data_IF_034016448081
#
_entry.id   IF_034016448081
#
_cell.length_a   1.000
_cell.length_b   1.000
_cell.length_c   1.000
_cell.angle_alpha   90.00
_cell.angle_beta   90.00
_cell.angle_gamma   90.00
#
_symmetry.space_group_name_H-M   'P 1'
#
loop_
_entity.id
_entity.type
_entity.pdbx_description
1 polymer ?
#
# COMPACT_ATOMS: atom_id res chain seq x y z
N UNK A 1 1.92 -19.49 -9.85
CA UNK A 1 1.74 -19.66 -8.37
C UNK A 1 1.06 -18.21 -8.01
N UNK A 2 0.50 -18.71 -7.35
CA UNK A 2 -0.87 -17.26 -6.65
C UNK A 2 -0.21 -16.87 -5.60
N UNK A 3 0.09 -15.74 -5.44
CA UNK A 3 0.21 -14.73 -3.66
C UNK A 3 -0.47 -13.93 -3.43
N UNK A 4 -1.02 -13.85 -2.57
CA UNK A 4 -1.93 -12.26 -1.96
C UNK A 4 -1.36 -11.44 -0.75
N UNK A 5 -0.99 -10.55 -1.48
CA UNK A 5 -0.51 -9.01 -0.93
C UNK A 5 -1.28 -8.36 -0.44
N UNK A 6 -1.44 -7.83 0.26
CA UNK A 6 -1.93 -6.80 1.02
C UNK A 6 -1.70 -5.22 0.66
N UNK A 7 -2.82 -4.94 -0.36
CA UNK A 7 -2.44 -3.45 -0.79
C UNK A 7 -3.23 -2.43 -0.26
N UNK A 8 -2.83 -0.68 -0.42
CA UNK A 8 -3.38 0.10 0.06
C UNK A 8 -3.87 0.83 -1.19
N UNK A 9 -5.08 1.57 -1.57
CA UNK A 9 -5.14 2.85 -2.54
C UNK A 9 -5.05 3.91 -1.87
N UNK A 10 -3.75 4.20 -2.07
CA UNK A 10 -3.31 5.49 -1.56
C UNK A 10 -3.90 6.86 -1.54
N UNK A 11 -4.51 7.10 -3.13
CA UNK A 11 -5.41 8.44 -2.90
C UNK A 11 -6.67 8.01 -1.88
N UNK A 12 -7.27 7.86 -1.34
CA UNK A 12 -8.36 7.13 -0.63
C UNK A 12 -7.81 7.46 0.32
N UNK A 13 -6.61 6.26 1.31
CA UNK A 13 -6.14 6.17 2.05
C UNK A 13 -6.15 8.17 2.65
N UNK A 14 -5.30 8.65 1.84
CA UNK A 14 -4.83 10.11 2.51
C UNK A 14 -6.07 10.75 2.39
N UNK A 15 -7.07 11.32 1.69
CA UNK A 15 -8.60 11.81 1.48
C UNK A 15 -9.28 11.05 3.12
N UNK A 16 -9.14 10.26 3.39
CA UNK A 16 -10.27 9.74 4.16
C UNK A 16 -9.29 10.22 5.96
N UNK A 17 -7.68 9.99 5.83
CA UNK A 17 -7.19 10.70 6.72
C UNK A 17 -7.05 12.01 6.91
N UNK A 18 -6.74 12.84 6.31
CA UNK A 18 -7.08 14.23 5.67
C UNK A 18 -8.21 14.89 6.34
N UNK A 19 -9.51 14.47 6.10
CA UNK A 19 -10.84 14.52 6.06
C UNK A 19 -10.91 14.12 7.42
N UNK A 20 -10.97 13.30 8.02
CA UNK A 20 -11.44 12.91 9.55
C UNK A 20 -10.81 13.63 10.37
N UNK A 21 -8.63 14.03 10.18
CA UNK A 21 -8.42 15.04 10.65
C UNK A 21 -8.84 16.45 11.00
N UNK A 22 -9.45 17.05 9.89
CA UNK A 22 -10.26 18.15 9.46
C UNK A 22 -11.44 17.91 10.01
N UNK A 23 -12.54 17.18 10.06
CA UNK A 23 -13.31 16.83 10.99
C UNK A 23 -13.46 17.33 12.48
N UNK A 24 -12.83 16.68 12.57
CA UNK A 24 -11.94 16.22 14.18
C UNK A 24 -11.48 17.74 15.40
N UNK A 25 -10.74 18.56 14.10
CA UNK A 25 -10.36 19.53 14.46
C UNK A 25 -11.30 20.63 14.35
N UNK A 26 -12.49 20.55 13.60
CA UNK A 26 -13.51 21.37 13.41
C UNK A 26 -14.89 21.33 14.57
N UNK A 27 -14.66 20.22 14.66
CA UNK A 27 -15.33 19.66 15.95
C UNK A 27 -14.87 19.82 16.93
N UNK A 28 -13.64 19.66 17.54
CA UNK A 28 -13.31 20.62 18.55
C UNK A 28 -13.19 21.93 18.69
N UNK A 29 -13.40 22.51 17.54
CA UNK A 29 -13.25 23.89 17.94
C UNK A 29 -14.69 24.47 18.50
N UNK A 30 -15.77 24.08 18.67
CA UNK A 30 -17.15 23.95 18.85
C UNK A 30 -16.84 23.90 21.11
N UNK A 31 -16.18 22.73 21.12
CA UNK A 31 -15.98 22.30 22.49
C UNK A 31 -15.29 23.58 23.52
N UNK A 32 -16.37 24.11 24.64
CA UNK A 32 -15.42 24.91 25.20
C UNK A 32 -14.44 24.21 26.68
N UNK A 33 -13.49 23.90 26.23
CA UNK A 33 -12.46 23.33 27.08
C UNK A 33 -11.16 23.92 26.53
N UNK A 34 -10.09 23.97 27.40
CA UNK A 34 -8.58 24.21 27.60
C UNK A 34 -8.28 23.83 26.20
N UNK A 35 -7.37 24.74 25.49
CA UNK A 35 -6.49 24.17 24.01
C UNK A 35 -5.66 23.22 24.02
N UNK A 36 -4.80 22.78 25.14
CA UNK A 36 -4.53 21.83 25.93
C UNK A 36 -4.88 20.18 25.72
N UNK A 37 -6.19 20.72 26.47
CA UNK A 37 -7.36 19.32 26.67
C UNK A 37 -7.67 18.99 24.79
N UNK A 38 -8.26 19.92 24.35
CA UNK A 38 -8.42 19.69 22.93
C UNK A 38 -7.22 19.25 21.77
N UNK A 39 -6.06 19.49 22.57
CA UNK A 39 -4.48 18.75 21.72
C UNK A 39 -4.50 17.63 22.28
N UNK A 40 -5.12 16.92 23.44
CA UNK A 40 -4.59 15.68 24.21
C UNK A 40 -5.92 14.84 23.01
N UNK A 41 -7.05 15.59 23.38
CA UNK A 41 -8.18 14.64 22.84
C UNK A 41 -7.72 14.55 20.68
N UNK A 42 -7.25 15.45 20.70
CA UNK A 42 -6.25 15.34 19.01
C UNK A 42 -6.08 13.89 18.65
N UNK A 43 -4.99 13.99 19.90
CA UNK A 43 -3.91 12.70 19.53
C UNK A 43 -4.16 11.45 20.17
N UNK A 44 -5.27 11.37 21.05
CA UNK A 44 -5.85 10.27 21.58
C UNK A 44 -6.72 9.30 20.14
N UNK A 45 -7.19 10.63 19.04
CA UNK A 45 -8.15 10.38 18.04
C UNK A 45 -7.17 9.89 16.57
N UNK A 46 -5.94 10.24 16.64
CA UNK A 46 -4.94 10.32 15.79
C UNK A 46 -5.02 8.44 15.12
N UNK A 47 -4.46 7.43 16.30
CA UNK A 47 -4.47 6.09 16.23
C UNK A 47 -5.73 5.54 15.72
N UNK A 48 -6.62 5.68 15.83
CA UNK A 48 -8.39 5.64 15.43
C UNK A 48 -8.90 5.87 14.41
N UNK A 49 -8.59 6.98 13.72
CA UNK A 49 -8.53 7.30 12.51
C UNK A 49 -7.55 7.47 11.33
N UNK A 50 -6.34 6.70 12.06
CA UNK A 50 -5.06 5.63 11.25
C UNK A 50 -5.86 4.46 10.78
N UNK A 51 -6.38 4.17 11.80
CA UNK A 51 -6.96 2.75 11.81
C UNK A 51 -8.29 2.38 10.90
N UNK A 52 -8.91 3.15 10.75
CA UNK A 52 -10.28 3.37 10.05
C UNK A 52 -10.13 3.66 8.46
N UNK A 53 -9.05 4.88 8.56
CA UNK A 53 -7.94 5.40 7.18
C UNK A 53 -7.71 4.07 6.26
N UNK A 54 -6.91 3.11 6.89
CA UNK A 54 -6.88 1.80 6.55
C UNK A 54 -7.46 0.90 6.07
N UNK A 55 -8.19 0.70 6.87
CA UNK A 55 -9.36 -0.30 6.88
C UNK A 55 -10.43 0.30 5.75
N UNK A 56 -10.58 1.23 4.92
CA UNK A 56 -11.30 1.66 4.50
C UNK A 56 -10.86 1.63 3.33
N UNK A 57 -9.24 1.71 3.27
CA UNK A 57 -8.69 1.83 1.84
C UNK A 57 -8.05 0.69 1.59
N UNK A 58 -8.13 -0.59 2.20
CA UNK A 58 -7.45 -1.79 2.26
C UNK A 58 -8.27 -2.36 1.17
N UNK A 59 -6.98 -2.43 -0.61
CA UNK A 59 -7.41 -3.37 -1.41
C UNK A 59 -6.87 -4.59 -2.14
N UNK A 60 -7.39 -5.75 -1.65
CA UNK A 60 -7.16 -6.99 -1.78
C UNK A 60 -6.11 -7.02 -3.18
N UNK A 61 -4.82 -8.02 -3.57
CA UNK A 61 -4.35 -8.20 -4.37
C UNK A 61 -3.94 -9.41 -4.55
N UNK A 62 -3.94 -9.81 -6.28
CA UNK A 62 -3.44 -11.04 -6.26
C UNK A 62 -2.07 -11.13 -7.32
N UNK A 63 -1.17 -11.65 -7.14
CA UNK A 63 -0.14 -11.16 -8.15
C UNK A 63 -0.15 -13.00 -8.50
N UNK A 64 -0.55 -13.71 -9.51
CA UNK A 64 0.30 -15.05 -10.02
C UNK A 64 1.49 -14.75 -11.30
N UNK A 65 2.30 -15.74 -10.50
CA UNK A 65 3.51 -15.66 -11.12
C UNK A 65 3.44 -16.66 -11.89
N UNK A 66 2.98 -16.78 -13.63
CA UNK A 66 2.69 -17.49 -14.65
C UNK A 66 4.17 -18.18 -15.32
N UNK A 67 4.34 -18.94 -16.39
CA UNK A 67 5.48 -19.32 -17.07
C UNK A 67 6.29 -18.29 -17.95
N UNK A 68 5.46 -17.01 -18.21
CA UNK A 68 5.73 -16.28 -19.20
C UNK A 68 5.57 -14.60 -18.65
N UNK A 69 4.88 -14.49 -17.80
CA UNK A 69 4.44 -13.31 -17.25
C UNK A 69 3.78 -13.18 -16.09
N UNK A 70 3.88 -11.78 -15.73
CA UNK A 70 3.32 -11.54 -14.21
C UNK A 70 2.49 -11.37 -14.60
N UNK A 71 1.28 -11.65 -13.97
CA UNK A 71 -0.85 -11.07 -14.03
C UNK A 71 -0.78 -10.64 -12.50
N UNK A 72 -1.49 -9.04 -12.30
CA UNK A 72 -1.48 -8.77 -10.76
C UNK A 72 -3.04 -7.95 -11.35
N UNK A 73 -3.89 -8.85 -10.16
CA UNK A 73 -4.92 -8.54 -9.91
C UNK A 73 -5.23 -7.27 -9.09
N UNK A 74 -5.38 -6.26 -8.85
CA UNK A 74 -5.73 -5.10 -7.70
C UNK A 74 -6.86 -4.87 -7.42
N UNK A 75 -8.17 -5.57 -7.02
CA UNK A 75 -9.63 -4.72 -6.67
C UNK A 75 -9.94 -4.65 -8.34
N UNK A 76 -9.64 -5.43 -9.01
CA UNK A 76 -10.44 -4.84 -10.48
C UNK A 76 -9.45 -4.44 -11.75
N UNK A 77 -8.41 -4.16 -11.33
CA UNK A 77 -7.66 -3.33 -11.78
C UNK A 77 -6.04 -4.53 -11.98
N UNK A 78 -6.38 -4.99 -13.43
CA UNK A 78 -5.13 -5.87 -13.70
C UNK A 78 -4.51 -5.57 -14.74
N UNK A 79 -2.97 -5.97 -14.20
CA UNK A 79 -1.59 -5.52 -14.80
C UNK A 79 -1.01 -6.72 -15.72
N UNK A 80 -0.86 -6.80 -16.72
CA UNK A 80 -0.11 -8.00 -16.88
C UNK A 80 1.10 -7.76 -17.78
N UNK A 81 2.31 -8.22 -17.07
CA UNK A 81 3.69 -8.16 -17.66
C UNK A 81 4.25 -9.18 -17.92
N UNK A 82 5.18 -9.20 -19.22
CA UNK A 82 5.61 -10.43 -19.87
C UNK A 82 6.92 -10.26 -18.84
N UNK A 83 7.72 -11.39 -18.72
CA UNK A 83 9.12 -11.22 -18.26
C UNK A 83 9.94 -10.82 -19.42
N UNK A 84 9.73 -10.78 -20.57
CA UNK A 84 10.75 -10.20 -21.41
C UNK A 84 10.60 -8.61 -21.32
N UNK A 85 9.60 -8.17 -21.15
CA UNK A 85 9.39 -6.63 -21.20
C UNK A 85 9.74 -6.68 -19.23
N UNK A 86 10.08 -7.01 -18.71
CA UNK A 86 9.84 -6.62 -17.05
C UNK A 86 11.86 -6.20 -17.39
N UNK A 87 11.98 -5.33 -16.61
CA UNK A 87 13.78 -4.94 -16.09
C UNK A 87 13.86 -4.89 -14.94
N UNK A 88 13.23 -4.77 -13.71
CA UNK A 88 13.09 -5.13 -12.50
C UNK A 88 12.08 -4.79 -11.67
N UNK A 89 12.37 -5.30 -10.51
CA UNK A 89 11.56 -4.70 -9.54
C UNK A 89 12.03 -4.00 -8.43
N UNK A 90 11.46 -2.70 -8.23
CA UNK A 90 12.20 -2.22 -6.81
C UNK A 90 10.95 -1.98 -5.64
N UNK A 91 11.56 -2.27 -4.81
CA UNK A 91 11.12 -2.58 -2.85
C UNK A 91 11.36 -1.22 -2.50
N UNK A 92 11.13 -0.22 -2.24
CA UNK A 92 11.47 1.24 -1.99
C UNK A 92 10.72 0.93 -0.10
N UNK A 93 11.34 1.15 1.02
CA UNK A 93 10.80 0.58 2.34
C UNK A 93 10.09 2.18 3.03
N UNK A 94 8.87 1.95 3.22
CA UNK A 94 7.99 3.18 3.48
C UNK A 94 7.56 2.70 4.86
N UNK A 95 7.42 4.19 5.69
CA UNK A 95 6.78 3.97 6.53
C UNK A 95 5.08 3.11 6.78
N UNK A 96 4.62 2.14 7.47
CA UNK A 96 3.69 1.44 7.38
C UNK A 96 3.74 0.46 5.96
N UNK A 97 4.91 0.32 5.12
CA UNK A 97 4.37 -0.57 3.97
C UNK A 97 5.81 -0.28 3.51
N UNK A 98 5.34 -0.23 1.99
CA UNK A 98 6.37 -0.90 1.01
C UNK A 98 5.44 0.02 -0.57
N UNK A 99 6.22 0.78 -1.32
CA UNK A 99 6.40 0.86 -2.59
C UNK A 99 6.83 0.11 -3.33
N UNK A 100 5.90 -0.91 -4.20
CA UNK A 100 6.43 -1.72 -5.18
C UNK A 100 6.36 -0.86 -6.46
N UNK A 101 7.69 -0.66 -6.83
CA UNK A 101 7.97 -0.57 -8.37
C UNK A 101 8.31 -1.63 -9.72
N UNK A 102 7.50 -1.50 -10.66
CA UNK A 102 7.24 -2.24 -11.53
C UNK A 102 8.07 -1.89 -12.95
N UNK A 103 9.55 -1.90 -13.20
CA UNK A 103 10.39 -1.03 -14.42
C UNK A 103 10.23 -2.37 -15.24
N UNK A 104 9.63 -1.76 -16.47
CA UNK A 104 9.71 -2.22 -18.11
C UNK A 104 10.76 -1.76 -18.40
N UNK A 105 11.43 -2.46 -19.95
CA UNK A 105 12.29 -2.22 -20.76
C UNK A 105 11.94 -0.87 -21.58
N UNK A 106 10.35 -1.15 -21.91
CA UNK A 106 10.27 -0.08 -22.91
C UNK A 106 9.88 1.23 -21.82
N UNK A 107 10.25 2.23 -22.39
CA UNK A 107 9.93 3.49 -21.96
C UNK A 107 8.55 3.59 -21.72
N UNK A 108 8.22 4.09 -20.38
CA UNK A 108 7.13 4.61 -19.64
C UNK A 108 6.98 4.63 -18.31
N UNK A 109 5.87 5.08 -17.35
CA UNK A 109 5.71 4.97 -16.31
C UNK A 109 5.37 3.59 -15.58
N UNK A 110 6.24 3.71 -14.20
CA UNK A 110 6.60 2.48 -13.41
C UNK A 110 5.11 1.88 -12.80
N UNK A 111 4.27 0.62 -13.08
CA UNK A 111 3.58 0.22 -12.30
C UNK A 111 3.78 0.67 -10.93
N UNK A 112 2.95 1.23 -9.75
CA UNK A 112 3.43 1.23 -8.43
C UNK A 112 2.10 0.81 -7.84
N UNK A 113 2.56 0.14 -6.65
CA UNK A 113 2.28 -0.94 -6.01
C UNK A 113 2.06 -0.52 -4.43
N UNK A 114 1.48 -0.21 -3.73
CA UNK A 114 1.34 0.63 -2.04
C UNK A 114 0.89 -0.97 -0.99
N UNK A 115 2.41 -1.40 -0.91
CA UNK A 115 1.81 -2.76 -0.08
C UNK A 115 1.36 -1.88 1.48
N UNK A 116 0.61 -2.49 2.10
CA UNK A 116 0.29 -2.21 3.65
C UNK A 116 0.78 -2.95 4.54
N UNK A 117 1.39 -2.57 5.93
CA UNK A 117 1.75 -3.66 6.37
C UNK A 117 1.08 -3.23 7.95
N UNK A 118 0.26 -2.17 8.01
CA UNK A 118 -0.43 -1.33 9.26
C UNK A 118 -1.88 -2.38 9.85
N UNK A 119 -1.76 -2.93 10.45
CA UNK A 119 -3.33 -3.16 11.28
C UNK A 119 -3.76 -4.45 10.23
N UNK A 120 -2.47 -5.33 9.53
CA UNK A 120 -2.97 -6.55 8.98
C UNK A 120 -1.80 -7.89 9.37
N UNK A 121 -2.55 -8.67 9.12
CA UNK A 121 -2.18 -9.95 9.40
C UNK A 121 -0.61 -9.99 8.68
N UNK A 122 0.49 -11.04 8.47
CA UNK A 122 1.44 -11.06 7.29
C UNK A 122 1.01 -11.48 5.92
N UNK A 123 1.27 -11.40 5.00
CA UNK A 123 1.07 -11.33 3.43
C UNK A 123 1.97 -12.63 2.97
N UNK A 124 1.71 -12.98 2.18
CA UNK A 124 2.79 -13.82 0.79
C UNK A 124 3.88 -12.91 0.56
N UNK A 125 3.98 -12.26 0.88
CA UNK A 125 5.11 -10.88 0.31
C UNK A 125 6.51 -11.66 0.41
N UNK A 126 6.95 -12.08 1.31
CA UNK A 126 8.27 -13.02 1.43
C UNK A 126 8.47 -14.05 0.32
N UNK A 127 7.07 -14.97 0.71
CA UNK A 127 7.43 -15.91 -0.32
C UNK A 127 7.36 -15.49 -2.09
N UNK A 128 6.47 -14.36 -2.17
CA UNK A 128 6.78 -13.95 -3.15
C UNK A 128 8.04 -13.15 -3.86
N UNK A 129 8.96 -12.65 -3.54
CA UNK A 129 10.44 -12.24 -3.12
C UNK A 129 11.12 -13.45 -3.75
N UNK A 130 10.82 -14.70 -2.60
CA UNK A 130 12.46 -15.88 -2.65
C UNK A 130 11.62 -16.72 -4.22
N UNK A 131 10.07 -16.12 -4.93
CA UNK A 131 10.04 -16.96 -5.88
C UNK A 131 10.50 -16.40 -7.41
N UNK A 132 10.39 -14.86 -7.12
CA UNK A 132 10.91 -14.02 -8.13
C UNK A 132 12.81 -13.89 -8.26
N UNK A 133 13.19 -14.51 -6.76
CA UNK A 133 14.97 -14.72 -6.81
C UNK A 133 15.02 -16.11 -7.84
N UNK A 134 14.29 -17.64 -7.33
CA UNK A 134 14.12 -18.93 -7.83
C UNK A 134 14.31 -18.38 -9.61
N UNK A 135 13.42 -17.65 -10.27
CA UNK A 135 13.26 -17.26 -11.14
C UNK A 135 13.79 -16.59 -12.20
N UNK A 136 15.06 -15.85 -11.04
CA UNK A 136 16.17 -14.73 -11.54
C UNK A 136 16.00 -13.34 -12.10
N UNK A 137 14.32 -13.27 -11.49
CA UNK A 137 13.42 -12.15 -12.01
C UNK A 137 14.68 -10.71 -10.90
N UNK A 138 15.18 -9.64 -10.82
CA UNK A 138 15.79 -8.73 -10.28
C UNK A 138 14.99 -8.28 -9.45
N UNK A 139 15.27 -8.14 -8.38
CA UNK A 139 14.18 -7.23 -7.05
C UNK A 139 15.03 -6.90 -6.31
N UNK A 140 15.20 -5.18 -6.36
CA UNK A 140 16.15 -4.60 -5.68
C UNK A 140 15.10 -3.77 -4.42
N UNK A 141 15.37 -4.40 -3.20
CA UNK A 141 15.33 -3.61 -1.62
C UNK A 141 16.01 -2.45 -1.34
N UNK A 142 15.44 -1.60 -1.51
CA UNK A 142 16.10 -0.34 -0.91
C UNK A 142 15.17 1.00 -0.61
#
# INVERSE_FOLDING_TARGET
>A
MIFHIHTLHRGRFIWILLGCLFAAGFLLSYVQVSEIVKILILLFCIPVILFLAVKVSLQPSTWDLQADRLHIDKAGKVYDVSYENLAYIKNHLRSGGNLIAIYKNQKGTPIRIWRNKLFVKNDDFDAMVQEFRNRQIEIVIG
#
